data_IF_944087764677
#
_entry.id   IF_944087764677
#
_cell.length_a   1.000
_cell.length_b   1.000
_cell.length_c   1.000
_cell.angle_alpha   90.00
_cell.angle_beta   90.00
_cell.angle_gamma   90.00
#
_symmetry.space_group_name_H-M   'P 1'
#
loop_
_entity.id
_entity.type
_entity.pdbx_description
1 polymer ?
#
# COMPACT_ATOMS: atom_id res chain seq x y z
N UNK A 1 12.22 -9.96 26.06
CA UNK A 1 10.93 -9.92 25.67
C UNK A 1 10.41 -10.53 26.95
N UNK A 2 8.65 -9.76 28.02
CA UNK A 2 8.31 -10.37 29.00
C UNK A 2 7.64 -11.35 27.99
N UNK A 3 7.62 -12.63 29.09
CA UNK A 3 6.61 -13.44 28.52
C UNK A 3 5.04 -13.32 29.29
N UNK A 4 5.13 -12.58 30.04
CA UNK A 4 3.96 -11.69 30.52
C UNK A 4 2.99 -11.06 29.54
N UNK A 5 2.02 -11.13 28.86
CA UNK A 5 1.41 -10.51 28.00
C UNK A 5 0.21 -10.04 28.54
N UNK A 6 0.36 -8.61 29.05
CA UNK A 6 -1.01 -8.02 29.43
C UNK A 6 -2.16 -7.55 28.89
N UNK A 7 -3.23 -7.99 29.05
CA UNK A 7 -4.44 -7.91 28.35
C UNK A 7 -5.00 -6.98 28.37
N UNK A 8 -5.54 -6.20 27.40
CA UNK A 8 -6.05 -4.61 27.15
C UNK A 8 -7.83 -4.95 27.04
N UNK A 9 -8.60 -4.71 28.13
CA UNK A 9 -9.88 -4.33 27.34
C UNK A 9 -10.44 -3.67 26.14
N UNK A 10 -10.06 -4.72 24.81
CA UNK A 10 -9.72 -3.83 23.61
C UNK A 10 -9.76 -4.61 22.67
N UNK A 11 -10.33 -5.09 21.44
CA UNK A 11 -10.10 -6.05 20.45
C UNK A 11 -9.30 -4.93 19.39
N UNK A 12 -8.55 -5.60 18.43
CA UNK A 12 -7.74 -5.02 17.67
C UNK A 12 -8.53 -4.42 16.82
N UNK A 13 -9.65 -4.13 15.98
CA UNK A 13 -10.92 -3.65 15.51
C UNK A 13 -11.36 -2.04 15.84
N UNK A 14 -11.01 -2.07 17.01
CA UNK A 14 -11.77 -0.69 17.83
C UNK A 14 -10.19 -0.19 18.10
N UNK A 15 -9.35 -1.01 18.13
CA UNK A 15 -8.04 -0.42 18.88
C UNK A 15 -7.82 0.45 17.46
N UNK A 16 -7.57 -0.10 16.22
CA UNK A 16 -7.42 -0.22 15.34
C UNK A 16 -7.62 1.40 14.69
N UNK A 17 -9.71 1.20 15.05
CA UNK A 17 -10.06 2.60 14.42
C UNK A 17 -10.05 3.64 15.15
N UNK A 18 -9.76 3.75 16.12
CA UNK A 18 -9.35 4.62 17.14
C UNK A 18 -8.03 5.40 16.56
N UNK A 19 -7.13 4.61 16.51
CA UNK A 19 -6.03 5.02 15.61
C UNK A 19 -5.98 5.83 14.70
N UNK A 20 -6.94 5.08 13.32
CA UNK A 20 -7.32 5.90 12.35
C UNK A 20 -8.06 7.17 12.81
N UNK A 21 -9.09 7.12 13.44
CA UNK A 21 -9.90 8.72 13.97
C UNK A 21 -8.75 9.46 14.42
N UNK A 22 -7.97 8.67 15.13
CA UNK A 22 -6.96 10.19 16.07
C UNK A 22 -6.23 10.30 14.93
N UNK A 23 -5.40 9.68 13.57
CA UNK A 23 -4.48 10.15 12.63
C UNK A 23 -5.26 11.44 11.95
N UNK A 24 -6.87 10.86 11.43
CA UNK A 24 -7.50 11.73 10.70
C UNK A 24 -8.00 13.05 11.32
N UNK A 25 -8.10 12.80 12.74
CA UNK A 25 -8.68 14.38 13.02
C UNK A 25 -7.31 14.97 13.32
N UNK A 26 -5.93 14.50 13.60
CA UNK A 26 -4.81 15.25 14.02
C UNK A 26 -3.80 15.82 12.61
N UNK A 27 -4.13 15.45 11.94
CA UNK A 27 -2.79 15.38 10.71
C UNK A 27 -3.93 16.77 9.43
N UNK A 28 -3.53 17.29 9.22
CA UNK A 28 -3.98 18.08 7.68
C UNK A 28 -4.33 17.57 6.45
N UNK A 29 -3.42 16.38 6.40
CA UNK A 29 -3.39 15.35 5.14
C UNK A 29 -2.86 13.67 5.13
N UNK A 30 -3.83 12.86 5.20
CA UNK A 30 -3.49 11.36 5.46
C UNK A 30 -2.87 10.37 4.31
N UNK A 31 -1.71 10.27 4.04
CA UNK A 31 -1.73 9.12 3.51
C UNK A 31 -1.56 7.57 3.38
N UNK A 32 -2.43 6.90 2.54
CA UNK A 32 -2.40 5.52 2.86
C UNK A 32 -1.83 4.76 2.14
N UNK A 33 -0.22 4.05 2.57
CA UNK A 33 0.62 3.63 1.39
C UNK A 33 -0.04 2.02 1.29
N UNK A 34 -0.73 2.14 0.27
CA UNK A 34 -1.15 0.87 -0.33
C UNK A 34 -0.42 -0.55 -1.41
N UNK A 35 -0.07 -1.39 -1.09
CA UNK A 35 0.79 -2.20 -1.86
C UNK A 35 0.17 -3.37 -2.50
N UNK A 36 -1.69 -3.45 -2.29
CA UNK A 36 -2.20 -4.54 -2.77
C UNK A 36 -2.30 -5.69 -2.10
N UNK A 37 -1.32 -5.86 -1.18
CA UNK A 37 -1.45 -7.46 -0.43
C UNK A 37 -2.97 -7.13 0.57
N UNK A 38 -2.81 -8.26 1.27
CA UNK A 38 -3.80 -8.59 2.24
C UNK A 38 -3.85 -7.16 3.44
N UNK A 39 -2.80 -7.24 4.15
CA UNK A 39 -2.70 -6.07 5.24
C UNK A 39 -3.11 -5.05 5.05
N UNK A 40 -2.42 -4.39 3.61
CA UNK A 40 -2.71 -2.90 3.32
C UNK A 40 -3.95 -2.88 2.59
N UNK A 41 -4.72 -3.54 2.26
CA UNK A 41 -6.14 -3.70 1.44
C UNK A 41 -7.21 -3.68 3.11
N UNK A 42 -7.07 -4.33 4.15
CA UNK A 42 -7.60 -4.26 5.37
C UNK A 42 -7.79 -2.63 5.57
N UNK A 43 -5.86 -2.06 6.27
CA UNK A 43 -6.08 -1.06 6.42
C UNK A 43 -6.43 0.19 5.18
N UNK A 44 -6.67 -0.11 4.16
CA UNK A 44 -7.25 0.97 3.55
C UNK A 44 -8.82 0.59 3.68
N UNK A 45 -9.41 -0.33 3.64
CA UNK A 45 -10.93 -0.56 3.84
C UNK A 45 -11.12 -0.05 5.37
N UNK A 46 -10.35 -0.08 6.47
CA UNK A 46 -10.85 0.57 7.52
C UNK A 46 -10.46 2.00 7.38
N UNK A 47 -9.70 2.82 6.97
CA UNK A 47 -9.37 3.94 6.72
C UNK A 47 -10.43 4.78 5.86
N UNK A 48 -10.52 4.28 4.88
CA UNK A 48 -11.45 4.89 3.54
C UNK A 48 -12.52 4.86 4.58
N UNK A 49 -13.36 3.61 4.88
CA UNK A 49 -14.75 3.79 5.61
C UNK A 49 -14.87 4.72 6.96
N UNK A 50 -13.55 5.15 7.70
CA UNK A 50 -13.75 5.60 9.05
C UNK A 50 -13.84 7.41 8.14
N UNK A 51 -12.57 8.18 6.95
CA UNK A 51 -12.81 8.76 6.50
C UNK A 51 -14.15 9.07 5.85
N UNK A 52 -14.70 8.16 5.31
CA UNK A 52 -16.43 8.51 4.72
C UNK A 52 -17.26 8.97 6.09
N UNK A 53 -16.99 8.19 6.67
CA UNK A 53 -17.76 8.54 8.25
C UNK A 53 -17.58 9.94 8.26
N UNK A 54 -16.23 10.15 8.74
CA UNK A 54 -15.82 11.62 9.06
C UNK A 54 -15.92 13.03 7.97
N UNK A 55 -16.02 12.47 6.81
CA UNK A 55 -16.79 13.39 5.84
C UNK A 55 -14.97 14.23 5.22
N UNK A 56 -14.35 13.23 5.61
CA UNK A 56 -12.51 13.41 5.04
C UNK A 56 -12.34 12.62 4.10
N UNK A 57 -11.20 13.29 3.27
CA UNK A 57 -10.21 12.56 2.38
C UNK A 57 -8.98 12.44 2.91
N UNK A 58 -8.59 11.42 1.65
CA UNK A 58 -7.38 10.44 2.20
C UNK A 58 -6.48 10.85 0.81
N UNK A 59 -4.94 10.67 1.16
CA UNK A 59 -4.42 10.03 -0.01
C UNK A 59 -4.33 9.15 -0.06
N UNK A 60 -3.57 8.60 -1.18
CA UNK A 60 -3.12 7.09 -1.64
C UNK A 60 -1.72 7.32 -1.91
N UNK A 61 -0.67 5.72 -2.05
CA UNK A 61 0.40 5.61 -2.17
C UNK A 61 0.59 4.55 -2.79
N UNK A 62 0.39 4.10 -4.14
CA UNK A 62 1.00 2.77 -4.95
C UNK A 62 2.66 2.96 -5.22
N UNK A 63 3.13 1.80 -4.98
CA UNK A 63 4.50 1.97 -6.10
C UNK A 63 4.60 0.18 -6.32
N UNK A 64 4.88 0.92 -7.91
CA UNK A 64 4.67 -0.09 -9.14
C UNK A 64 6.02 -0.30 -8.71
N UNK A 65 6.17 -2.23 -9.17
CA UNK A 65 7.82 -2.57 -8.79
C UNK A 65 7.89 -3.49 -9.94
N UNK A 66 7.42 -2.80 -11.20
CA UNK A 66 7.51 -3.61 -12.61
C UNK A 66 6.87 -4.98 -12.88
N UNK A 67 7.26 -5.92 -11.65
CA UNK A 67 6.99 -7.00 -11.92
C UNK A 67 6.29 -7.35 -10.72
N UNK A 68 4.90 -6.97 -11.10
CA UNK A 68 3.81 -7.67 -10.48
C UNK A 68 2.75 -8.35 -11.44
N UNK A 69 2.04 -9.03 -10.36
CA UNK A 69 1.18 -10.03 -10.71
C UNK A 69 -0.32 -9.29 -10.96
N UNK A 70 -0.69 -9.99 -12.45
CA UNK A 70 -2.10 -9.38 -12.91
C UNK A 70 -3.21 -9.41 -12.14
N UNK A 71 -3.02 -10.05 -11.15
CA UNK A 71 -4.27 -9.87 -10.25
C UNK A 71 -4.06 -9.00 -9.31
N UNK A 72 -2.62 -8.81 -8.86
CA UNK A 72 -2.47 -7.52 -7.78
C UNK A 72 -3.02 -6.04 -8.43
N UNK A 73 -2.12 -6.13 -9.36
CA UNK A 73 -2.89 -4.70 -10.22
C UNK A 73 -4.50 -4.83 -10.44
N UNK A 74 -4.87 -6.14 -11.06
CA UNK A 74 -6.61 -5.50 -10.81
C UNK A 74 -7.26 -5.49 -10.16
N UNK A 75 -6.86 -5.49 -8.66
CA UNK A 75 -7.13 -5.84 -7.29
C UNK A 75 -7.63 -4.34 -6.91
N UNK A 76 -5.73 -3.70 -7.00
CA UNK A 76 -5.60 -2.30 -6.56
C UNK A 76 -6.27 -1.21 -7.28
N UNK A 77 -6.81 -1.47 -8.84
CA UNK A 77 -7.49 -0.67 -9.57
C UNK A 77 -9.49 -1.00 -8.90
N UNK A 78 -9.78 -1.65 -8.50
CA UNK A 78 -10.72 -2.17 -8.19
C UNK A 78 -10.84 -1.64 -6.67
N UNK A 79 -9.99 -1.44 -6.07
CA UNK A 79 -10.22 -0.91 -4.68
C UNK A 79 -9.77 0.77 -4.90
N UNK A 80 -8.79 1.21 -5.37
CA UNK A 80 -8.99 2.72 -6.29
C UNK A 80 -10.52 3.21 -6.34
N UNK A 81 -11.27 1.87 -7.24
CA UNK A 81 -12.41 2.77 -8.10
C UNK A 81 -13.26 2.44 -6.99
N UNK A 82 -13.41 1.58 -5.76
CA UNK A 82 -13.96 1.43 -5.16
C UNK A 82 -14.48 2.45 -4.11
N UNK A 83 -13.13 3.01 -3.76
CA UNK A 83 -12.88 4.36 -2.37
C UNK A 83 -12.60 5.67 -3.53
N UNK A 84 -12.86 5.66 -5.03
CA UNK A 84 -12.82 6.92 -5.55
C UNK A 84 -13.48 8.49 -4.79
N UNK A 85 -14.45 8.06 -3.53
CA UNK A 85 -15.34 9.22 -3.31
C UNK A 85 -14.83 9.70 -2.28
N UNK A 86 -13.53 8.97 -1.55
CA UNK A 86 -12.99 9.23 -0.44
C UNK A 86 -11.35 9.51 -0.51
N UNK A 87 -10.70 8.96 -2.01
CA UNK A 87 -9.46 9.36 -2.54
C UNK A 87 -9.66 11.24 -3.00
N UNK A 88 -8.78 11.84 -1.96
CA UNK A 88 -8.40 13.12 -2.94
C UNK A 88 -7.53 13.13 -4.11
N UNK A 89 -5.97 12.43 -3.77
CA UNK A 89 -5.27 12.27 -4.66
C UNK A 89 -4.48 10.73 -4.51
N UNK A 90 -4.36 9.82 -5.66
CA UNK A 90 -3.57 8.61 -6.03
C UNK A 90 -2.40 8.46 -6.55
N UNK A 91 -1.17 8.47 -6.05
CA UNK A 91 0.15 8.71 -6.31
C UNK A 91 0.41 6.56 -6.73
N UNK A 92 0.62 6.77 -7.96
CA UNK A 92 0.91 5.45 -8.38
C UNK A 92 2.51 6.23 -9.16
N UNK A 93 3.53 5.39 -7.98
CA UNK A 93 4.88 5.75 -8.68
C UNK A 93 5.20 4.26 -8.96
N UNK A 94 6.37 4.58 -10.09
CA UNK A 94 7.01 3.96 -11.11
C UNK A 94 8.68 4.31 -11.40
N UNK A 95 9.10 4.31 -9.97
CA UNK A 95 10.20 5.40 -9.55
C UNK A 95 11.42 3.74 -10.15
N UNK A 96 12.67 4.13 -10.56
CA UNK A 96 13.27 3.05 -10.17
C UNK A 96 14.58 2.94 -8.66
N UNK A 97 13.80 1.84 -8.15
CA UNK A 97 14.36 1.42 -6.77
C UNK A 97 15.03 -0.01 -6.92
N UNK A 98 16.25 0.23 -6.32
CA UNK A 98 17.22 -0.79 -6.06
C UNK A 98 16.52 -2.06 -4.41
N UNK A 99 16.33 -3.44 -5.19
CA UNK A 99 16.19 -3.89 -3.97
C UNK A 99 17.02 -5.20 -4.18
N UNK A 100 16.81 -6.08 -3.04
CA UNK A 100 17.90 -7.79 -3.54
C UNK A 100 17.13 -8.54 -4.46
N UNK A 101 18.16 -9.39 -4.86
CA UNK A 101 18.10 -9.92 -5.94
C UNK A 101 17.83 -11.83 -5.27
N UNK A 102 17.35 -12.77 -5.49
CA UNK A 102 17.22 -13.84 -4.63
C UNK A 102 17.54 -14.62 -6.39
N UNK A 103 17.95 -14.29 -7.16
CA UNK A 103 17.94 -15.11 -7.93
C UNK A 103 19.13 -15.27 -8.74
N UNK A 104 20.07 -14.96 -7.72
CA UNK A 104 21.47 -14.30 -8.44
C UNK A 104 22.75 -13.99 -7.10
N UNK A 105 23.48 -15.20 -7.06
CA UNK A 105 24.73 -14.84 -6.02
C UNK A 105 25.35 -13.86 -6.52
N UNK A 106 25.68 -13.57 -8.43
CA UNK A 106 26.50 -12.81 -8.83
C UNK A 106 26.04 -11.24 -8.94
N UNK A 107 24.82 -11.39 -8.58
CA UNK A 107 23.96 -10.16 -8.72
C UNK A 107 22.93 -9.93 -8.05
N UNK A 108 23.49 -9.47 -6.55
CA UNK A 108 22.80 -9.69 -5.24
C UNK A 108 21.64 -8.53 -5.06
N UNK A 109 21.39 -7.81 -6.61
CA UNK A 109 20.97 -6.79 -6.58
C UNK A 109 19.98 -6.73 -7.93
N UNK A 110 18.44 -5.72 -7.45
CA UNK A 110 18.20 -5.40 -9.18
C UNK A 110 17.45 -4.43 -8.92
N UNK A 111 17.14 -3.66 -10.26
CA UNK A 111 16.31 -2.34 -9.65
C UNK A 111 15.26 -2.79 -10.94
N UNK A 112 14.36 -2.13 -10.15
CA UNK A 112 12.62 -2.11 -10.89
C UNK A 112 12.95 -1.02 -11.52
N UNK A 113 12.24 -0.61 -13.08
CA UNK A 113 12.41 0.42 -13.96
C UNK A 113 13.51 1.17 -13.71
N UNK A 114 14.34 0.52 -14.02
CA UNK A 114 16.00 0.64 -14.06
C UNK A 114 15.93 1.36 -15.80
N UNK A 115 16.43 2.46 -15.93
CA UNK A 115 17.03 3.22 -17.53
C UNK A 115 17.94 2.11 -18.45
N UNK A 116 18.71 1.47 -17.38
CA UNK A 116 19.33 0.32 -17.96
C UNK A 116 18.99 -1.18 -18.34
N UNK A 117 19.32 -1.98 -19.63
CA UNK A 117 18.15 -2.74 -19.86
C UNK A 117 18.97 -4.43 -18.94
N UNK A 118 17.98 -4.77 -17.88
CA UNK A 118 18.54 -6.11 -16.80
C UNK A 118 17.63 -7.17 -17.27
N UNK A 119 17.93 -8.28 -17.66
CA UNK A 119 17.82 -9.47 -18.20
C UNK A 119 16.01 -9.62 -17.41
N UNK A 120 16.34 -9.43 -15.99
CA UNK A 120 15.10 -10.07 -14.93
C UNK A 120 13.82 -9.62 -15.55
N UNK A 121 13.59 -8.86 -15.72
CA UNK A 121 11.90 -8.27 -16.06
C UNK A 121 11.72 -7.65 -17.40
N UNK A 122 10.43 -8.73 -18.06
CA UNK A 122 10.03 -8.36 -19.14
C UNK A 122 9.07 -9.49 -19.51
N UNK A 123 7.42 -9.27 -20.02
CA UNK A 123 7.13 -8.99 -20.75
C UNK A 123 6.11 -7.71 -21.06
N UNK A 124 6.96 -6.64 -22.13
CA UNK A 124 6.41 -5.58 -22.08
C UNK A 124 5.21 -5.98 -23.06
N UNK A 125 3.88 -5.47 -22.69
CA UNK A 125 2.86 -4.74 -23.31
C UNK A 125 2.04 -4.59 -22.40
N UNK A 126 1.38 -2.79 -22.16
CA UNK A 126 0.39 -2.43 -21.81
C UNK A 126 0.24 -1.06 -21.65
N UNK A 127 -0.49 -0.63 -22.63
CA UNK A 127 -1.05 1.20 -22.27
C UNK A 127 -2.40 0.82 -22.40
#
# INVERSE_FOLDING_TARGET
MSIYKHPLNQNVLDAATERITWTLENLPRVCVSFSGGKDSTIMFHLTARQARKMGKKICLLFIDWEAQFTCTIQHVNNMIAQYADVIEKCWWVALPLTSQNSLSQFQPEWQCWSRVKTGYARPRKRR
#
